data_IF_678334947623
#
_entry.id   IF_678334947623
#
_cell.length_a   1.000
_cell.length_b   1.000
_cell.length_c   1.000
_cell.angle_alpha   90.00
_cell.angle_beta   90.00
_cell.angle_gamma   90.00
#
_symmetry.space_group_name_H-M   'P 1'
#
loop_
_entity.id
_entity.type
_entity.pdbx_description
1 polymer ?
#
# COMPACT_ATOMS: atom_id res chain seq x y z
N UNK A 1 21.06 7.22 41.30
CA UNK A 1 21.40 8.86 40.74
C UNK A 1 19.95 9.30 40.66
N UNK A 2 18.79 8.88 39.12
CA UNK A 2 17.89 8.98 39.09
C UNK A 2 16.83 8.78 40.21
N UNK A 3 16.56 8.03 40.94
CA UNK A 3 16.25 7.39 41.88
C UNK A 3 16.75 8.15 43.21
N UNK A 4 17.67 8.79 43.15
CA UNK A 4 17.96 10.23 44.17
C UNK A 4 17.69 11.79 43.70
N UNK A 5 16.68 11.56 42.88
CA UNK A 5 15.66 12.84 42.30
C UNK A 5 16.63 13.59 41.14
N UNK A 6 17.55 13.06 40.59
CA UNK A 6 18.49 14.11 39.57
C UNK A 6 17.68 13.50 38.22
N UNK A 7 17.17 14.73 37.42
CA UNK A 7 17.02 14.14 35.88
C UNK A 7 17.55 13.26 34.77
N UNK A 8 17.75 12.82 34.25
CA UNK A 8 18.23 12.11 33.27
C UNK A 8 19.47 13.11 32.49
N UNK A 9 18.49 14.66 31.89
CA UNK A 9 19.10 15.26 31.67
C UNK A 9 20.57 15.83 32.16
N UNK A 10 20.14 15.85 33.26
CA UNK A 10 21.74 16.44 34.82
C UNK A 10 22.53 15.23 34.54
N UNK A 11 21.92 13.89 34.49
CA UNK A 11 22.92 12.81 34.73
C UNK A 11 23.79 12.54 32.97
N UNK A 12 23.14 12.93 32.12
CA UNK A 12 24.05 12.79 31.11
C UNK A 12 24.93 13.83 30.74
N UNK A 13 24.74 15.06 31.31
CA UNK A 13 25.61 16.07 31.76
C UNK A 13 27.01 15.53 31.85
N UNK A 14 26.57 15.33 33.45
CA UNK A 14 27.21 14.84 34.36
C UNK A 14 28.29 13.57 33.96
N UNK A 15 27.59 12.58 32.97
CA UNK A 15 28.44 11.59 32.52
C UNK A 15 29.21 11.67 31.02
N UNK A 16 28.66 13.06 30.55
CA UNK A 16 29.15 13.16 29.11
C UNK A 16 28.90 12.62 27.70
N UNK A 17 27.34 12.37 28.02
CA UNK A 17 26.65 10.91 27.07
C UNK A 17 25.59 11.72 26.94
N UNK A 18 24.57 11.10 26.10
CA UNK A 18 23.31 11.34 25.75
C UNK A 18 22.29 11.11 26.49
N UNK A 19 21.24 12.03 26.70
CA UNK A 19 19.64 11.48 27.62
C UNK A 19 19.08 10.43 26.94
N UNK A 20 19.02 10.31 25.57
CA UNK A 20 18.90 8.81 24.99
C UNK A 20 19.90 7.82 25.69
N UNK A 21 20.96 7.43 25.74
CA UNK A 21 21.62 6.67 26.82
C UNK A 21 21.02 6.35 28.09
N UNK A 22 21.37 7.55 28.58
CA UNK A 22 20.73 7.40 30.14
C UNK A 22 19.27 6.61 30.11
N UNK A 23 18.40 6.69 29.02
CA UNK A 23 17.54 6.71 29.27
C UNK A 23 17.03 5.18 28.64
N UNK A 24 18.00 4.32 27.65
CA UNK A 24 18.23 3.27 27.29
C UNK A 24 18.80 2.33 28.27
N UNK A 25 20.04 3.42 29.16
CA UNK A 25 20.58 1.97 30.03
C UNK A 25 19.72 1.99 31.53
N UNK A 26 18.38 3.11 31.65
CA UNK A 26 17.47 2.41 32.50
C UNK A 26 16.45 1.84 31.78
N UNK A 27 16.00 1.60 30.44
CA UNK A 27 15.20 0.61 30.24
C UNK A 27 15.60 -0.79 30.38
N UNK A 28 16.92 -1.01 29.93
CA UNK A 28 17.25 -2.29 30.30
C UNK A 28 17.53 -2.93 31.69
N UNK A 29 17.73 -1.12 32.49
CA UNK A 29 17.79 -2.26 34.04
C UNK A 29 15.99 -2.06 34.68
N UNK A 30 15.52 -2.04 33.86
CA UNK A 30 13.77 -2.48 34.14
C UNK A 30 13.23 -3.67 33.36
N UNK A 31 13.85 -4.44 33.03
CA UNK A 31 13.52 -6.05 32.64
C UNK A 31 13.95 -7.10 33.65
N UNK A 32 13.08 -8.07 33.31
CA UNK A 32 12.71 -9.17 34.23
C UNK A 32 13.98 -9.24 35.11
N UNK A 33 14.15 -9.69 36.20
CA UNK A 33 15.64 -10.41 37.00
C UNK A 33 16.17 -11.56 36.40
N UNK A 34 14.90 -12.65 36.18
CA UNK A 34 15.31 -13.72 35.88
C UNK A 34 15.77 -13.59 34.32
N UNK A 35 15.43 -12.87 33.32
CA UNK A 35 16.15 -12.65 32.01
C UNK A 35 17.72 -12.08 32.19
N UNK A 36 17.88 -11.34 33.08
CA UNK A 36 18.98 -10.53 33.63
C UNK A 36 20.15 -12.23 34.00
N UNK A 37 19.45 -13.00 34.48
CA UNK A 37 19.84 -14.14 35.08
C UNK A 37 20.83 -15.03 34.20
N UNK A 38 19.65 -15.32 32.68
CA UNK A 38 20.02 -15.40 31.44
C UNK A 38 21.04 -15.35 30.86
N UNK A 39 21.05 -13.63 30.49
CA UNK A 39 22.13 -13.03 30.33
C UNK A 39 23.23 -12.89 30.78
N UNK A 40 23.52 -12.93 32.29
CA UNK A 40 24.48 -13.10 33.00
C UNK A 40 25.13 -14.70 32.69
N UNK A 41 24.42 -15.56 32.19
CA UNK A 41 24.68 -17.54 31.92
C UNK A 41 24.73 -17.64 30.84
N UNK A 42 25.12 -16.39 29.68
CA UNK A 42 25.20 -16.67 28.32
C UNK A 42 24.31 -17.00 27.20
N UNK A 43 23.25 -16.95 27.89
CA UNK A 43 22.24 -17.75 27.29
C UNK A 43 21.62 -16.86 26.50
N UNK A 44 21.50 -15.53 26.15
CA UNK A 44 21.04 -14.21 25.08
C UNK A 44 21.89 -13.87 24.87
N UNK A 45 21.68 -12.81 23.89
CA UNK A 45 22.94 -11.77 23.29
C UNK A 45 22.38 -10.38 24.09
N UNK A 46 23.11 -9.53 23.96
CA UNK A 46 22.52 -8.22 24.40
C UNK A 46 21.82 -7.42 23.67
N UNK A 47 21.22 -8.16 22.25
CA UNK A 47 20.38 -7.35 21.48
C UNK A 47 18.87 -8.22 21.61
N UNK A 48 19.01 -9.41 22.41
CA UNK A 48 17.66 -10.09 22.83
C UNK A 48 17.53 -9.47 24.06
N UNK A 49 18.31 -9.01 24.88
CA UNK A 49 17.61 -8.39 26.22
C UNK A 49 17.02 -7.10 26.27
N UNK A 50 18.06 -6.39 25.17
CA UNK A 50 17.24 -5.08 24.07
C UNK A 50 15.80 -4.82 24.11
N UNK A 51 15.80 -6.19 22.92
CA UNK A 51 14.01 -6.31 22.71
C UNK A 51 12.95 -6.30 23.08
N UNK A 52 13.21 -6.96 24.96
CA UNK A 52 13.05 -7.19 25.83
C UNK A 52 12.12 -5.98 25.98
N UNK A 53 12.92 -4.62 26.59
CA UNK A 53 12.74 -3.65 27.06
C UNK A 53 11.00 -3.00 26.11
N UNK A 54 10.90 -3.48 25.09
CA UNK A 54 9.45 -2.94 24.22
C UNK A 54 8.45 -2.99 24.78
N UNK A 55 8.12 -4.25 25.81
CA UNK A 55 7.03 -4.47 26.74
C UNK A 55 7.35 -4.49 27.86
N UNK A 56 7.29 -3.62 29.07
CA UNK A 56 7.21 -3.71 30.52
C UNK A 56 7.09 -4.65 31.56
N UNK A 57 5.73 -5.04 31.28
CA UNK A 57 5.59 -6.76 32.13
C UNK A 57 6.31 -7.56 32.05
N UNK A 58 7.41 -8.21 33.03
CA UNK A 58 7.94 -9.25 33.38
C UNK A 58 7.24 -10.33 33.34
N UNK A 59 5.99 -10.62 33.14
CA UNK A 59 5.50 -12.15 33.21
C UNK A 59 5.15 -11.95 31.52
N UNK A 60 4.78 -11.42 30.49
CA UNK A 60 4.92 -11.37 29.48
C UNK A 60 6.42 -11.49 28.83
N UNK A 61 7.19 -10.82 29.32
CA UNK A 61 8.85 -10.86 28.88
C UNK A 61 9.22 -12.74 29.00
N UNK A 62 8.97 -13.21 30.25
CA UNK A 62 9.46 -14.26 30.59
C UNK A 62 8.72 -15.53 29.57
N UNK A 63 7.20 -15.32 29.35
CA UNK A 63 6.51 -16.03 28.42
C UNK A 63 7.07 -16.28 26.97
N UNK A 64 7.32 -14.70 26.63
CA UNK A 64 8.07 -14.86 25.22
C UNK A 64 9.32 -15.46 25.47
N UNK A 65 10.27 -15.32 26.52
CA UNK A 65 11.40 -15.98 26.34
C UNK A 65 11.45 -17.44 26.86
N UNK A 66 10.02 -18.35 27.53
CA UNK A 66 10.15 -19.69 27.75
C UNK A 66 9.82 -20.14 26.13
N UNK A 67 9.17 -19.59 25.56
CA UNK A 67 8.83 -19.88 24.06
C UNK A 67 9.68 -19.60 23.20
N UNK A 68 10.69 -18.46 23.05
CA UNK A 68 11.80 -18.43 22.29
C UNK A 68 13.10 -18.91 22.34
N UNK A 69 13.53 -19.48 24.07
CA UNK A 69 14.65 -20.15 23.90
C UNK A 69 14.61 -21.34 23.18
N UNK A 70 13.43 -22.47 23.43
CA UNK A 70 12.93 -23.36 23.12
C UNK A 70 13.22 -23.54 21.80
N UNK A 71 13.08 -22.17 20.80
CA UNK A 71 13.32 -22.42 19.29
C UNK A 71 14.63 -22.52 18.88
N UNK A 72 14.68 -22.46 17.57
CA UNK A 72 16.45 -21.99 17.23
C UNK A 72 16.13 -20.81 15.82
N UNK A 73 15.48 -19.79 16.03
CA UNK A 73 15.18 -18.86 15.58
C UNK A 73 14.89 -17.71 16.70
N UNK A 74 16.14 -17.38 16.68
CA UNK A 74 15.37 -16.25 18.21
C UNK A 74 16.04 -15.21 18.22
N UNK A 75 15.59 -14.00 16.88
CA UNK A 75 16.21 -13.05 16.64
C UNK A 75 15.17 -11.35 17.26
N UNK A 76 16.01 -10.70 17.75
CA UNK A 76 15.53 -9.63 18.47
C UNK A 76 14.12 -8.94 17.82
N UNK A 77 13.79 -8.89 16.57
CA UNK A 77 12.96 -8.38 15.94
C UNK A 77 11.65 -9.65 16.05
N UNK A 78 11.96 -10.59 16.16
CA UNK A 78 11.02 -11.70 16.40
C UNK A 78 10.70 -11.90 18.35
N UNK A 79 11.53 -11.35 19.13
CA UNK A 79 11.11 -10.94 20.44
C UNK A 79 10.40 -9.81 20.59
N UNK A 80 10.81 -8.91 19.70
CA UNK A 80 9.59 -7.97 19.90
C UNK A 80 8.70 -8.13 19.36
N UNK A 81 7.91 -8.68 18.03
CA UNK A 81 7.06 -8.74 17.68
C UNK A 81 5.88 -9.48 18.53
N UNK A 82 6.53 -10.67 18.91
CA UNK A 82 6.05 -11.34 20.10
C UNK A 82 5.66 -11.07 21.12
N UNK A 83 6.62 -9.88 21.53
CA UNK A 83 5.76 -8.91 22.92
C UNK A 83 5.02 -8.06 22.75
N UNK A 84 4.89 -7.49 21.25
CA UNK A 84 3.86 -6.37 20.30
C UNK A 84 2.46 -6.99 19.94
N UNK A 85 2.43 -8.82 19.79
CA UNK A 85 1.67 -9.85 19.17
C UNK A 85 -0.25 -8.95 19.92
N UNK A 86 0.22 -8.71 20.71
CA UNK A 86 -1.41 -8.74 21.71
C UNK A 86 -2.03 -6.67 21.46
N UNK A 87 -1.03 -6.29 20.54
CA UNK A 87 -0.56 -4.46 20.62
C UNK A 87 -0.99 -3.97 19.51
N UNK A 88 -1.37 -2.79 19.04
CA UNK A 88 -1.35 -2.64 17.85
C UNK A 88 -0.67 -1.30 17.59
N UNK A 89 0.20 -1.26 16.32
CA UNK A 89 1.35 0.00 16.41
C UNK A 89 0.43 1.50 16.00
N UNK A 90 1.15 2.07 16.97
CA UNK A 90 0.74 3.81 16.44
C UNK A 90 0.27 4.12 14.88
N UNK A 91 0.93 3.31 14.00
CA UNK A 91 1.24 3.18 12.47
C UNK A 91 -0.31 2.89 11.92
N UNK A 92 -0.96 1.82 12.48
CA UNK A 92 -1.70 0.93 12.18
C UNK A 92 -2.88 1.83 11.50
N UNK A 93 -4.02 1.77 10.49
CA UNK A 93 -4.49 3.01 10.17
C UNK A 93 -6.10 2.98 11.10
N UNK A 94 -6.38 1.88 11.84
CA UNK A 94 -7.02 2.48 12.86
C UNK A 94 -7.24 3.09 14.12
N UNK A 95 -5.31 2.98 14.34
CA UNK A 95 -4.93 4.24 14.82
C UNK A 95 -4.79 5.86 14.23
N UNK A 96 -4.38 5.85 13.16
CA UNK A 96 -4.29 6.58 12.33
C UNK A 96 -5.38 7.76 12.41
N UNK A 97 -6.51 6.80 11.86
CA UNK A 97 -8.22 6.84 11.52
C UNK A 97 -8.50 7.38 12.95
N UNK A 98 -8.68 6.92 14.33
CA UNK A 98 -9.00 7.42 15.60
C UNK A 98 -7.84 8.94 15.80
N UNK A 99 -6.78 8.67 15.72
CA UNK A 99 -6.04 9.42 16.28
C UNK A 99 -5.75 8.97 17.72
N UNK A 100 -4.12 9.16 17.67
CA UNK A 100 -3.69 9.13 19.13
C UNK A 100 -4.13 9.72 20.09
N UNK A 101 -4.27 10.56 19.97
CA UNK A 101 -4.49 12.05 21.27
C UNK A 101 -5.82 11.71 21.42
N UNK A 102 -7.17 11.39 20.48
CA UNK A 102 -8.53 11.03 21.23
C UNK A 102 -8.54 9.46 21.61
N UNK A 103 -7.50 8.32 21.40
CA UNK A 103 -7.72 6.99 21.96
C UNK A 103 -6.97 7.75 23.61
N UNK A 104 -6.20 8.58 23.26
CA UNK A 104 -5.57 9.16 24.79
C UNK A 104 -6.61 9.84 25.79
N UNK A 105 -7.07 10.40 25.06
CA UNK A 105 -8.67 11.02 25.64
C UNK A 105 -9.66 10.04 26.45
N UNK A 106 -9.77 8.95 25.61
CA UNK A 106 -10.71 7.90 26.09
C UNK A 106 -10.22 7.28 27.48
N UNK A 107 -9.33 7.54 27.74
CA UNK A 107 -8.33 6.73 28.50
C UNK A 107 -7.46 5.41 27.95
N UNK A 108 -6.92 5.30 26.95
CA UNK A 108 -6.10 4.61 26.13
C UNK A 108 -4.49 4.92 26.96
N UNK A 109 -3.98 3.50 26.94
CA UNK A 109 -2.70 3.28 27.23
C UNK A 109 -1.87 2.90 26.07
N UNK A 110 -0.50 3.97 25.73
CA UNK A 110 0.22 3.63 25.36
C UNK A 110 1.07 2.67 25.82
N UNK A 111 1.97 1.52 25.01
CA UNK A 111 3.35 1.26 25.71
C UNK A 111 4.34 2.53 25.13
N UNK A 112 5.87 1.95 26.01
CA UNK A 112 6.60 3.42 25.81
C UNK A 112 7.05 2.82 24.41
N UNK A 113 7.53 3.92 23.64
CA UNK A 113 8.70 4.02 22.51
C UNK A 113 9.72 3.35 22.89
N UNK A 114 10.25 2.03 21.68
CA UNK A 114 11.11 1.19 21.86
C UNK A 114 12.43 2.14 21.57
N UNK A 115 13.57 2.34 22.44
CA UNK A 115 14.45 3.04 22.48
C UNK A 115 15.49 2.83 21.74
N UNK A 116 15.41 1.70 21.12
CA UNK A 116 16.94 1.41 20.80
C UNK A 116 16.41 0.56 18.87
N UNK A 117 15.83 1.51 18.50
CA UNK A 117 15.76 1.77 17.55
C UNK A 117 14.98 2.94 17.49
N UNK A 118 15.13 3.66 15.60
CA UNK A 118 14.09 5.10 15.44
C UNK A 118 13.15 5.12 15.04
N UNK A 119 12.53 4.00 14.26
CA UNK A 119 11.37 3.99 13.52
C UNK A 119 10.16 3.58 13.52
N UNK A 120 9.71 3.11 15.31
CA UNK A 120 8.98 2.71 15.76
C UNK A 120 8.28 4.03 16.99
N UNK A 121 7.16 4.40 16.06
CA UNK A 121 5.80 5.41 16.87
C UNK A 121 5.40 4.26 18.35
N UNK A 122 6.29 3.46 19.21
CA UNK A 122 5.08 3.00 20.34
C UNK A 122 3.52 1.73 19.50
N UNK A 123 2.87 1.95 20.74
CA UNK A 123 1.88 0.76 20.34
C UNK A 123 0.86 1.19 21.38
N UNK A 124 -0.66 0.89 20.88
CA UNK A 124 -1.68 1.04 21.42
C UNK A 124 -1.85 -0.05 22.03
N UNK A 125 -2.06 -0.16 23.90
CA UNK A 125 -2.18 -1.36 24.53
C UNK A 125 -3.37 -2.03 24.53
N UNK A 126 -5.07 -1.22 24.38
CA UNK A 126 -5.96 -1.47 24.61
C UNK A 126 -6.49 -1.52 23.31
N UNK A 127 -6.45 -2.59 22.43
CA UNK A 127 -7.04 -2.66 21.51
C UNK A 127 -8.42 -2.92 21.51
N UNK A 128 -8.96 -3.14 22.51
CA UNK A 128 -10.61 -3.45 22.33
C UNK A 128 -11.77 -1.88 22.50
N UNK A 129 -10.83 -1.13 23.03
CA UNK A 129 -10.56 0.20 23.51
C UNK A 129 -10.62 0.84 21.81
N UNK A 130 -9.45 0.47 21.16
CA UNK A 130 -9.02 1.16 19.45
C UNK A 130 -10.54 0.67 18.57
N UNK A 131 -11.00 -0.94 18.25
CA UNK A 131 -11.90 -0.90 17.88
C UNK A 131 -13.20 -0.32 17.93
N UNK A 132 -13.62 -0.04 19.25
CA UNK A 132 -14.86 0.39 19.47
C UNK A 132 -14.84 2.07 19.28
N UNK A 133 -13.63 2.87 19.63
CA UNK A 133 -13.45 4.03 18.92
C UNK A 133 -13.43 4.00 17.53
N UNK A 134 -13.24 3.55 16.82
CA UNK A 134 -13.44 3.09 15.28
C UNK A 134 -14.74 2.95 15.20
N UNK A 135 -15.43 1.87 15.84
CA UNK A 135 -16.72 1.83 15.55
C UNK A 135 -17.32 3.04 15.22
N UNK A 136 -17.11 3.52 16.36
CA UNK A 136 -17.90 5.04 16.53
C UNK A 136 -17.93 5.23 15.86
N UNK A 137 -16.61 5.94 15.75
CA UNK A 137 -16.03 7.36 14.25
C UNK A 137 -16.67 6.52 12.92
N UNK A 138 -16.67 5.54 12.13
CA UNK A 138 -17.09 5.11 11.44
C UNK A 138 -18.88 4.83 11.26
N UNK A 139 -19.48 5.14 12.47
CA UNK A 139 -20.90 4.83 12.68
C UNK A 139 -21.54 6.65 12.61
N UNK A 140 -20.57 7.90 12.66
CA UNK A 140 -20.75 9.01 12.86
C UNK A 140 -20.38 9.21 10.99
N UNK A 141 -19.26 8.90 10.44
CA UNK A 141 -19.19 8.51 8.84
C UNK A 141 -20.48 7.87 8.19
N UNK A 142 -20.78 7.22 8.55
CA UNK A 142 -21.95 6.41 8.10
C UNK A 142 -23.55 6.95 8.15
N UNK A 143 -23.43 7.59 9.70
CA UNK A 143 -24.92 8.72 9.44
C UNK A 143 -24.51 9.91 8.73
N UNK A 144 -23.44 10.81 8.32
CA UNK A 144 -23.15 11.73 7.63
C UNK A 144 -23.64 11.22 6.22
N UNK A 145 -22.72 10.03 5.41
CA UNK A 145 -23.08 9.76 4.48
C UNK A 145 -24.53 9.02 4.26
N UNK A 146 -25.24 8.80 4.88
CA UNK A 146 -26.67 8.50 4.85
C UNK A 146 -27.35 9.71 4.91
N UNK A 147 -27.18 10.69 5.07
CA UNK A 147 -27.46 12.70 4.84
C UNK A 147 -27.58 12.91 3.43
N UNK A 148 -26.45 12.03 2.58
CA UNK A 148 -26.36 12.32 0.99
C UNK A 148 -27.51 11.80 -0.11
N UNK A 149 -27.71 10.84 1.06
CA UNK A 149 -29.63 10.01 0.44
C UNK A 149 -28.93 9.17 -0.66
N UNK A 150 -27.55 8.22 -0.73
CA UNK A 150 -28.00 7.00 -1.38
C UNK A 150 -28.51 6.40 -0.68
N UNK A 151 -28.86 4.79 -1.79
CA UNK A 151 -29.81 3.99 -1.61
C UNK A 151 -29.58 3.11 -0.69
N UNK A 152 -28.01 2.55 -0.30
CA UNK A 152 -27.34 1.54 0.48
C UNK A 152 -26.23 2.32 0.76
N UNK A 153 -25.50 2.12 2.29
CA UNK A 153 -24.28 2.30 2.27
C UNK A 153 -23.54 0.40 3.14
N UNK A 154 -22.46 0.77 3.07
CA UNK A 154 -21.44 -0.62 3.30
C UNK A 154 -20.45 0.48 4.21
N UNK A 155 -20.25 -0.24 5.50
CA UNK A 155 -18.64 0.78 5.97
C UNK A 155 -18.36 -0.21 6.57
N UNK A 156 -16.78 -0.56 6.59
CA UNK A 156 -15.89 -1.76 7.01
C UNK A 156 -14.28 -1.00 6.79
N UNK A 157 -13.55 -1.69 7.76
CA UNK A 157 -12.56 -1.30 7.42
C UNK A 157 -11.39 -2.21 6.59
N UNK A 158 -12.55 -3.36 6.04
CA UNK A 158 -11.62 -4.68 5.28
C UNK A 158 -12.41 -5.28 4.29
N UNK A 159 -13.19 -4.57 3.30
CA UNK A 159 -14.08 -4.11 2.06
C UNK A 159 -13.48 -5.81 1.39
N UNK A 160 -14.52 -7.14 1.36
CA UNK A 160 -13.64 -8.31 1.15
C UNK A 160 -12.99 -8.17 -0.45
N UNK A 161 -12.77 -8.99 -1.07
CA UNK A 161 -12.18 -9.45 -2.08
C UNK A 161 -13.86 -9.70 -3.24
N UNK A 162 -13.54 -8.92 -4.13
CA UNK A 162 -15.00 -8.60 -4.80
C UNK A 162 -16.10 -8.42 -4.58
N UNK A 163 -15.87 -7.83 -3.50
CA UNK A 163 -16.93 -6.76 -2.71
C UNK A 163 -17.75 -6.51 -3.83
N UNK A 164 -17.32 -5.57 -5.00
CA UNK A 164 -17.88 -5.09 -6.37
C UNK A 164 -18.61 -5.91 -7.65
N UNK A 165 -18.22 -6.77 -7.52
CA UNK A 165 -18.38 -7.99 -7.98
C UNK A 165 -20.27 -7.81 -9.01
N UNK A 166 -20.44 -7.73 -9.85
CA UNK A 166 -21.56 -7.80 -10.59
C UNK A 166 -22.57 -5.96 -9.94
N UNK A 167 -21.81 -5.23 -9.31
CA UNK A 167 -22.28 -3.85 -9.51
C UNK A 167 -21.62 -3.08 -10.54
N UNK A 168 -22.27 -1.96 -11.06
CA UNK A 168 -21.74 -0.84 -11.80
C UNK A 168 -21.37 0.40 -11.06
N UNK A 169 -20.12 0.75 -11.06
CA UNK A 169 -19.88 2.16 -10.24
C UNK A 169 -20.29 3.43 -11.48
N UNK A 170 -20.70 4.18 -10.32
CA UNK A 170 -20.93 6.02 -11.45
C UNK A 170 -20.02 6.87 -10.99
N UNK A 171 -20.33 7.72 -11.79
CA UNK A 171 -18.52 8.22 -12.11
C UNK A 171 -18.71 9.60 -11.77
N UNK A 172 -18.72 9.68 -10.38
CA UNK A 172 -18.41 11.40 -10.28
C UNK A 172 -17.54 12.15 -10.61
N UNK A 173 -17.83 13.52 -10.83
CA UNK A 173 -16.86 14.54 -11.17
C UNK A 173 -16.65 15.64 -10.24
N UNK A 174 -14.62 15.39 -9.98
CA UNK A 174 -14.32 15.96 -9.51
C UNK A 174 -14.62 17.84 -8.97
N UNK A 175 -15.04 17.96 -7.99
CA UNK A 175 -15.13 19.42 -8.36
C UNK A 175 -13.95 20.48 -8.56
N UNK A 176 -14.19 21.19 -9.83
CA UNK A 176 -13.42 22.16 -10.46
C UNK A 176 -12.62 22.95 -9.23
N UNK A 177 -11.15 22.98 -8.99
CA UNK A 177 -10.19 23.70 -7.92
C UNK A 177 -10.97 25.15 -8.51
N UNK A 178 -11.49 26.07 -7.33
CA UNK A 178 -11.75 27.51 -7.69
C UNK A 178 -10.29 28.34 -8.20
N UNK A 179 -10.29 29.53 -8.67
CA UNK A 179 -9.33 29.97 -8.50
C UNK A 179 -8.54 30.44 -7.59
N UNK A 180 -8.87 30.69 -6.49
CA UNK A 180 -8.62 30.97 -4.92
C UNK A 180 -7.80 29.60 -4.92
N UNK A 181 -7.91 28.46 -4.81
CA UNK A 181 -7.23 27.39 -4.16
C UNK A 181 -6.24 27.00 -5.41
N UNK A 182 -6.66 27.10 -7.13
CA UNK A 182 -5.26 27.10 -7.89
C UNK A 182 -4.37 27.42 -7.47
N UNK A 183 -4.47 28.75 -7.07
CA UNK A 183 -3.47 29.84 -6.62
C UNK A 183 -2.74 29.75 -5.57
N UNK A 184 -3.63 28.63 -4.50
CA UNK A 184 -2.55 28.20 -3.05
C UNK A 184 -1.92 26.75 -3.40
N UNK A 185 -2.77 25.69 -4.37
CA UNK A 185 -1.62 24.68 -4.99
C UNK A 185 -0.25 25.10 -5.56
N UNK A 186 -0.91 26.15 -6.44
CA UNK A 186 0.68 26.47 -7.15
C UNK A 186 1.63 27.17 -6.00
N UNK A 187 1.19 28.18 -5.02
CA UNK A 187 2.05 28.84 -4.23
C UNK A 187 2.80 27.96 -3.45
N UNK A 188 2.50 26.47 -2.76
CA UNK A 188 2.31 25.25 -2.15
C UNK A 188 3.45 24.48 -2.67
N UNK A 189 3.51 24.37 -4.27
CA UNK A 189 4.57 23.89 -4.89
C UNK A 189 5.97 24.66 -5.64
N UNK A 190 5.46 26.12 -5.58
CA UNK A 190 6.28 27.24 -5.51
C UNK A 190 7.62 27.49 -4.70
N UNK A 191 7.37 26.64 -3.31
CA UNK A 191 7.33 26.33 -1.91
C UNK A 191 7.94 25.58 -1.54
N UNK A 192 7.63 24.01 -2.26
CA UNK A 192 8.10 23.02 -1.91
C UNK A 192 9.63 22.67 -2.87
N UNK A 193 9.09 23.05 -4.28
CA UNK A 193 10.20 23.15 -4.94
C UNK A 193 11.85 23.85 -4.79
N UNK A 194 11.29 25.30 -4.18
CA UNK A 194 12.13 26.13 -3.77
C UNK A 194 13.05 25.46 -2.27
N UNK A 195 12.32 25.01 -1.25
CA UNK A 195 12.94 23.69 -0.23
C UNK A 195 13.82 22.90 -0.43
N UNK A 196 13.39 22.30 -1.27
CA UNK A 196 13.76 20.71 -2.49
C UNK A 196 15.77 21.04 -2.82
N UNK A 197 15.07 22.69 -3.74
CA UNK A 197 16.08 22.86 -4.17
C UNK A 197 17.68 24.02 -3.37
N UNK A 198 16.58 24.36 -2.24
CA UNK A 198 17.70 25.45 -1.35
C UNK A 198 18.50 24.03 -0.51
N UNK A 199 17.93 23.11 -0.33
CA UNK A 199 18.78 21.61 0.77
C UNK A 199 18.84 21.03 -0.02
N UNK A 200 19.01 20.76 -1.05
CA UNK A 200 19.51 19.24 -2.21
C UNK A 200 20.78 18.55 -1.84
N UNK A 201 21.74 19.67 -1.35
CA UNK A 201 22.98 19.24 -1.00
C UNK A 201 23.01 19.04 0.54
N UNK A 202 22.22 18.80 0.96
CA UNK A 202 22.04 18.58 2.70
C UNK A 202 21.93 17.08 2.68
N UNK A 203 22.96 16.18 3.12
CA UNK A 203 22.78 14.84 3.99
C UNK A 203 21.94 14.83 4.68
N UNK A 204 21.33 15.72 5.38
CA UNK A 204 19.84 15.29 6.54
C UNK A 204 19.31 16.82 6.88
N UNK A 205 18.31 16.68 6.79
CA UNK A 205 17.27 17.68 7.03
C UNK A 205 17.34 18.71 7.99
N UNK A 206 17.79 19.94 7.65
CA UNK A 206 16.69 20.42 9.59
C UNK A 206 15.57 20.40 9.68
N UNK A 207 15.29 20.07 10.98
CA UNK A 207 13.81 19.61 11.52
C UNK A 207 13.13 20.76 11.52
N UNK A 208 13.06 22.34 10.97
CA UNK A 208 12.18 22.86 10.77
C UNK A 208 11.94 23.27 9.02
N UNK A 209 12.60 22.39 8.58
CA UNK A 209 12.78 22.38 7.17
C UNK A 209 11.83 20.77 6.50
N UNK A 210 12.21 19.84 7.68
CA UNK A 210 11.53 18.78 7.49
C UNK A 210 10.07 18.79 7.65
N UNK A 211 9.54 19.37 8.70
CA UNK A 211 8.59 19.68 9.10
C UNK A 211 7.57 20.30 8.21
N UNK A 212 8.24 21.41 7.41
CA UNK A 212 7.51 22.38 6.55
C UNK A 212 7.15 21.34 5.40
N UNK A 213 8.06 20.80 5.37
CA UNK A 213 7.59 19.71 3.35
C UNK A 213 6.81 19.09 3.97
N UNK A 214 6.63 18.03 5.17
CA UNK A 214 5.51 17.60 5.63
C UNK A 214 4.37 18.50 5.70
N UNK A 215 4.42 19.40 6.39
CA UNK A 215 3.14 20.17 6.13
C UNK A 215 2.47 20.78 4.93
N UNK A 216 3.78 20.79 3.66
CA UNK A 216 3.37 21.69 2.62
C UNK A 216 2.65 20.26 1.48
N UNK A 217 3.08 19.00 1.36
CA UNK A 217 3.08 17.75 1.10
C UNK A 217 0.91 17.85 1.41
N UNK A 218 0.88 17.30 2.83
CA UNK A 218 -0.49 17.46 3.54
C UNK A 218 -1.37 18.43 2.84
N UNK A 219 -1.11 19.73 2.24
CA UNK A 219 -2.13 20.63 1.99
C UNK A 219 -2.18 20.67 0.53
N UNK A 220 -1.55 19.80 -0.54
CA UNK A 220 -1.48 19.33 -2.04
C UNK A 220 -1.80 18.31 -1.81
N UNK A 221 -1.86 17.15 -1.22
CA UNK A 221 -2.91 16.14 -1.26
C UNK A 221 -4.64 16.27 -0.90
N UNK A 222 -4.31 17.31 0.18
CA UNK A 222 -5.96 18.08 0.67
C UNK A 222 -6.52 18.50 -0.77
N UNK A 223 -5.51 18.82 -1.68
CA UNK A 223 -6.59 19.20 -3.22
C UNK A 223 -6.54 18.28 -4.17
N UNK A 224 -6.30 16.54 -3.99
CA UNK A 224 -6.04 16.09 -4.39
C UNK A 224 -7.02 14.61 -3.85
N UNK A 225 -7.04 14.77 -2.98
CA UNK A 225 -7.71 13.38 -2.14
C UNK A 225 -9.71 14.28 -1.56
N UNK A 226 -10.00 15.22 -2.79
CA UNK A 226 -11.29 15.67 -2.63
C UNK A 226 -12.70 14.84 -3.13
N UNK A 227 -13.31 14.75 -2.50
CA UNK A 227 -14.60 13.85 -2.86
C UNK A 227 -15.10 14.24 -4.37
N UNK A 228 -15.43 13.31 -4.67
CA UNK A 228 -16.25 13.32 -5.83
C UNK A 228 -17.73 13.78 -5.76
N UNK A 229 -18.21 14.23 -7.38
CA UNK A 229 -19.32 15.22 -7.12
C UNK A 229 -20.33 14.47 -7.67
N UNK A 230 -21.32 13.56 -7.43
CA UNK A 230 -22.44 12.54 -8.27
C UNK A 230 -23.18 13.27 -8.52
N UNK A 231 -24.21 12.87 -9.55
CA UNK A 231 -25.76 13.72 -10.15
C UNK A 231 -26.29 12.85 -8.74
N UNK A 232 -27.21 13.41 -7.90
CA UNK A 232 -28.42 12.97 -7.01
C UNK A 232 -29.37 11.69 -7.84
N UNK A 233 -29.31 12.05 -9.06
CA UNK A 233 -30.13 11.20 -9.35
C UNK A 233 -29.35 9.63 -9.70
N UNK A 234 -28.25 10.09 -9.44
CA UNK A 234 -27.18 8.82 -9.09
C UNK A 234 -27.28 8.02 -8.13
N UNK A 235 -26.90 9.22 -7.00
CA UNK A 235 -26.41 8.72 -5.49
C UNK A 235 -28.19 7.76 -5.23
N UNK A 236 -29.25 8.45 -5.52
CA UNK A 236 -30.44 7.87 -4.97
C UNK A 236 -31.09 6.38 -5.73
N UNK A 237 -30.15 5.95 -6.55
CA UNK A 237 -29.73 4.56 -7.12
C UNK A 237 -28.57 3.51 -7.00
N UNK A 238 -27.70 4.69 -6.39
CA UNK A 238 -26.21 3.96 -6.67
C UNK A 238 -26.48 3.27 -4.80
N UNK A 239 -25.54 2.82 -4.55
CA UNK A 239 -25.05 3.03 -2.88
C UNK A 239 -23.67 2.73 -3.05
N UNK A 240 -22.53 2.93 -1.88
CA UNK A 240 -21.63 3.36 -2.18
C UNK A 240 -20.83 2.45 -0.59
N UNK A 241 -19.34 2.27 -1.13
CA UNK A 241 -18.68 1.22 -0.33
C UNK A 241 -17.61 2.91 0.90
N UNK A 242 -17.44 2.51 2.00
CA UNK A 242 -16.68 3.77 3.09
C UNK A 242 -15.62 2.39 3.67
N UNK A 243 -14.52 2.81 3.31
CA UNK A 243 -13.22 2.20 4.21
C UNK A 243 -12.30 2.93 4.65
N UNK A 244 -11.40 2.42 5.15
CA UNK A 244 -9.94 3.28 6.03
C UNK A 244 -9.00 3.12 4.87
N UNK A 245 -8.24 3.79 4.26
CA UNK A 245 -6.78 3.62 3.55
C UNK A 245 -5.82 3.31 4.71
N UNK A 246 -4.55 3.28 4.26
CA UNK A 246 -3.30 3.07 5.11
C UNK A 246 -2.62 4.03 5.93
N UNK A 247 -2.96 5.16 5.45
CA UNK A 247 -3.00 6.22 6.01
C UNK A 247 -4.09 6.61 7.36
N UNK A 248 -4.91 6.16 6.92
CA UNK A 248 -6.20 6.43 7.97
C UNK A 248 -7.32 7.21 7.58
N UNK A 249 -7.11 7.88 6.80
CA UNK A 249 -7.67 8.52 5.95
C UNK A 249 -9.23 7.73 5.41
N UNK A 250 -10.62 8.55 4.73
CA UNK A 250 -11.37 7.90 4.38
C UNK A 250 -11.62 7.62 2.72
N UNK A 251 -11.62 6.25 1.97
CA UNK A 251 -11.73 6.06 1.09
C UNK A 251 -12.92 5.84 0.57
N UNK A 252 -13.98 6.12 -0.11
CA UNK A 252 -14.94 5.88 -0.84
C UNK A 252 -14.92 4.98 -1.95
N UNK A 253 -15.38 4.04 -2.28
CA UNK A 253 -14.91 2.86 -3.28
C UNK A 253 -16.02 3.40 -4.21
N UNK A 254 -15.82 3.27 -5.49
CA UNK A 254 -17.23 3.13 -6.07
C UNK A 254 -16.04 2.48 -7.44
N UNK A 255 -16.28 1.36 -7.03
CA UNK A 255 -15.20 0.19 -8.46
C UNK A 255 -15.80 0.20 -9.91
N UNK A 256 -14.64 0.64 -10.69
CA UNK A 256 -14.85 0.65 -11.72
C UNK A 256 -13.76 -0.33 -12.82
N UNK A 257 -14.41 -1.04 -13.62
CA UNK A 257 -14.04 -1.65 -14.34
C UNK A 257 -15.01 -1.11 -15.56
N UNK A 258 -14.42 -0.80 -17.00
CA UNK A 258 -15.16 -0.47 -17.77
C UNK A 258 -15.77 -1.61 -18.68
N UNK A 259 -14.70 -2.28 -18.78
CA UNK A 259 -14.95 -3.83 -19.37
C UNK A 259 -15.73 -4.52 -18.90
N UNK A 260 -15.71 -5.15 -17.62
CA UNK A 260 -16.89 -5.85 -17.02
C UNK A 260 -18.39 -5.20 -16.54
N UNK A 261 -18.38 -3.71 -16.62
CA UNK A 261 -19.80 -2.90 -17.09
C UNK A 261 -19.89 -2.97 -18.11
N UNK A 262 -19.74 -3.65 -19.15
CA UNK A 262 -19.95 -4.05 -20.12
C UNK A 262 -19.93 -2.79 -21.50
N UNK A 263 -18.92 -2.14 -21.07
CA UNK A 263 -18.64 -1.11 -21.83
C UNK A 263 -18.24 -1.61 -23.79
N UNK A 264 -18.98 -1.21 -24.48
CA UNK A 264 -18.82 -1.54 -25.81
C UNK A 264 -18.81 -0.19 -26.63
N UNK A 265 -17.38 -0.63 -27.51
CA UNK A 265 -17.46 1.47 -28.17
C UNK A 265 -18.29 1.48 -29.36
N UNK A 266 -19.54 1.79 -29.58
CA UNK A 266 -20.77 1.76 -30.41
C UNK A 266 -20.26 3.12 -31.32
N UNK A 267 -20.72 3.10 -32.55
CA UNK A 267 -20.90 4.05 -33.32
C UNK A 267 -21.76 5.40 -32.11
N UNK A 268 -23.05 4.97 -31.96
CA UNK A 268 -23.47 6.06 -31.08
C UNK A 268 -23.15 6.62 -29.69
N UNK A 269 -21.98 5.58 -29.24
CA UNK A 269 -21.56 5.89 -28.01
C UNK A 269 -20.04 6.89 -28.37
N UNK A 270 -19.24 5.99 -28.97
CA UNK A 270 -17.64 6.66 -29.28
C UNK A 270 -17.47 6.87 -30.88
N UNK A 271 -17.38 6.07 -31.25
CA UNK A 271 -16.90 5.71 -32.81
C UNK A 271 -18.13 6.50 -33.97
N UNK A 272 -18.70 7.54 -33.58
CA UNK A 272 -19.47 8.14 -34.43
C UNK A 272 -19.16 9.62 -33.89
N UNK A 273 -18.25 9.62 -32.60
CA UNK A 273 -17.71 11.00 -32.09
C UNK A 273 -16.20 11.06 -32.53
N UNK A 274 -15.65 10.48 -32.73
CA UNK A 274 -14.16 10.03 -33.32
C UNK A 274 -13.58 10.20 -34.70
N UNK A 275 -12.93 10.93 -35.04
CA UNK A 275 -12.27 10.84 -36.52
C UNK A 275 -11.82 9.54 -36.99
N UNK A 276 -11.55 9.57 -38.74
CA UNK A 276 -11.70 8.24 -39.12
C UNK A 276 -10.19 7.67 -38.40
N UNK A 277 -8.93 8.35 -38.01
CA UNK A 277 -7.43 7.60 -38.00
C UNK A 277 -7.79 7.29 -36.66
N UNK A 278 -8.53 7.90 -35.73
CA UNK A 278 -8.70 7.37 -34.49
C UNK A 278 -9.54 5.54 -34.29
N UNK A 279 -10.21 5.84 -35.61
CA UNK A 279 -11.21 4.31 -35.73
C UNK A 279 -10.42 3.42 -36.32
N UNK A 280 -9.39 3.82 -37.10
CA UNK A 280 -8.54 2.91 -37.89
C UNK A 280 -7.52 2.19 -36.63
N UNK A 281 -6.86 3.47 -35.95
CA UNK A 281 -6.07 3.37 -34.88
C UNK A 281 -6.65 2.21 -33.98
N UNK A 282 -8.23 2.74 -33.36
CA UNK A 282 -8.56 1.58 -31.88
C UNK A 282 -8.49 0.42 -32.55
N UNK A 283 -9.15 -0.01 -34.11
CA UNK A 283 -8.90 -1.72 -34.30
C UNK A 283 -7.99 -2.03 -34.86
N UNK A 284 -7.03 -1.21 -35.09
CA UNK A 284 -5.50 -1.82 -34.67
C UNK A 284 -4.84 -2.41 -33.31
N UNK A 285 -5.27 -1.08 -32.80
CA UNK A 285 -4.82 -1.90 -31.33
C UNK A 285 -5.82 -2.94 -30.35
N UNK A 286 -6.56 -3.28 -31.30
CA UNK A 286 -7.90 -4.22 -31.06
C UNK A 286 -7.37 -5.49 -31.46
N UNK A 287 -7.30 -5.77 -32.39
CA UNK A 287 -7.47 -6.65 -34.24
C UNK A 287 -5.79 -6.72 -34.71
N UNK A 288 -5.06 -5.71 -34.58
CA UNK A 288 -4.15 -5.84 -35.53
C UNK A 288 -4.31 -5.22 -37.13
N UNK A 289 -3.11 -5.05 -37.70
CA UNK A 289 -3.12 -4.11 -39.00
C UNK A 289 -3.97 -4.82 -40.30
N UNK A 290 -4.22 -6.35 -40.05
CA UNK A 290 -5.24 -6.60 -40.96
C UNK A 290 -6.90 -6.42 -40.92
N UNK A 291 -7.32 -6.43 -40.34
CA UNK A 291 -8.55 -5.68 -39.43
C UNK A 291 -8.78 -4.07 -40.24
N UNK A 292 -7.60 -3.84 -40.01
CA UNK A 292 -7.75 -2.13 -40.49
C UNK A 292 -7.74 -2.07 -42.23
N UNK A 293 -7.09 -2.95 -42.50
CA UNK A 293 -7.35 -2.66 -44.34
C UNK A 293 -8.90 -3.69 -44.63
N UNK A 294 -9.88 -3.65 -43.59
CA UNK A 294 -11.26 -3.86 -44.32
C UNK A 294 -11.58 -3.12 -43.92
N UNK A 295 -11.51 -1.86 -43.27
CA UNK A 295 -12.37 -0.59 -43.10
C UNK A 295 -11.81 0.53 -43.57
N UNK A 296 -10.53 1.02 -43.85
CA UNK A 296 -9.66 1.88 -44.59
C UNK A 296 -10.42 2.90 -45.54
N UNK A 297 -10.99 1.80 -46.35
CA UNK A 297 -11.67 2.68 -47.93
C UNK A 297 -13.26 3.43 -47.30
N UNK A 298 -13.43 2.63 -46.42
CA UNK A 298 -14.96 3.09 -46.06
C UNK A 298 -15.49 4.57 -45.62
N UNK A 299 -16.62 4.85 -45.96
CA UNK A 299 -16.81 6.15 -45.54
C UNK A 299 -17.12 6.31 -43.81
N UNK A 300 -17.03 7.56 -43.11
CA UNK A 300 -16.83 7.40 -41.82
C UNK A 300 -17.84 6.66 -41.00
N UNK A 301 -19.10 7.13 -41.64
CA UNK A 301 -20.51 6.66 -40.77
C UNK A 301 -20.67 5.26 -41.04
N UNK A 302 -20.28 4.39 -41.97
CA UNK A 302 -19.55 3.13 -42.33
C UNK A 302 -18.85 2.08 -41.63
N UNK A 303 -17.27 2.67 -41.71
CA UNK A 303 -16.15 2.68 -40.70
C UNK A 303 -16.61 2.10 -39.46
N UNK A 304 -17.45 3.32 -39.25
CA UNK A 304 -17.06 3.38 -37.68
C UNK A 304 -18.63 2.33 -37.36
N UNK A 305 -19.44 1.90 -38.03
CA UNK A 305 -20.33 0.73 -37.99
C UNK A 305 -19.96 -0.27 -38.03
N UNK A 306 -18.48 -0.53 -38.82
CA UNK A 306 -18.12 -2.40 -39.29
C UNK A 306 -16.64 -2.09 -38.07
N UNK A 307 -16.24 -1.30 -37.61
CA UNK A 307 -15.41 -1.02 -36.58
C UNK A 307 -16.47 -1.47 -35.12
N UNK A 308 -17.65 -1.18 -34.58
CA UNK A 308 -18.55 -1.34 -33.90
C UNK A 308 -18.75 -3.48 -33.70
N UNK A 309 -19.13 -3.37 -35.30
CA UNK A 309 -19.10 -4.72 -35.21
C UNK A 309 -17.35 -5.91 -34.88
N UNK A 310 -16.75 -5.32 -35.06
CA UNK A 310 -15.12 -5.96 -34.93
C UNK A 310 -15.07 -5.76 -33.23
N UNK A 311 -15.42 -5.13 -33.41
CA UNK A 311 -15.01 -4.45 -32.01
C UNK A 311 -15.38 -5.14 -30.39
N UNK A 312 -16.97 -5.40 -30.87
CA UNK A 312 -18.13 -5.60 -29.88
C UNK A 312 -17.68 -7.01 -29.06
N UNK A 313 -17.07 -7.95 -29.29
CA UNK A 313 -16.73 -9.27 -28.76
C UNK A 313 -15.24 -9.18 -28.35
N UNK A 314 -14.70 -8.27 -28.54
CA UNK A 314 -12.96 -7.98 -28.02
C UNK A 314 -12.42 -7.22 -26.51
N UNK A 315 -13.52 -7.28 -25.70
CA UNK A 315 -12.81 -6.43 -24.82
C UNK A 315 -12.56 -5.19 -24.54
N UNK A 316 -12.25 -4.20 -25.54
CA UNK A 316 -11.42 -3.53 -26.15
C UNK A 316 -11.99 -2.09 -25.72
N UNK A 317 -11.50 -1.39 -24.61
CA UNK A 317 -11.58 0.05 -24.20
C UNK A 317 -10.86 1.16 -24.88
N UNK A 318 -11.26 2.25 -25.06
CA UNK A 318 -10.68 3.46 -25.33
C UNK A 318 -9.70 3.60 -24.08
N UNK A 319 -8.64 4.48 -24.94
CA UNK A 319 -7.36 4.68 -23.88
C UNK A 319 -7.25 5.37 -22.72
N UNK A 320 -8.95 6.58 -22.66
CA UNK A 320 -9.16 7.25 -21.40
C UNK A 320 -9.96 6.61 -20.78
N UNK A 321 -10.26 5.26 -21.17
CA UNK A 321 -11.52 4.56 -20.09
C UNK A 321 -10.29 2.79 -19.52
N UNK A 322 -9.51 3.12 -20.16
CA UNK A 322 -8.56 1.48 -20.07
C UNK A 322 -8.15 2.02 -18.40
N UNK A 323 -8.11 1.01 -17.35
CA UNK A 323 -6.80 1.05 -16.18
C UNK A 323 -5.50 1.13 -16.62
N UNK A 324 -4.69 1.83 -15.73
CA UNK A 324 -3.74 1.99 -16.36
C UNK A 324 -2.87 0.61 -15.13
N UNK A 325 -3.09 -0.49 -15.95
CA UNK A 325 -2.59 -1.83 -15.49
C UNK A 325 -0.49 -1.65 -15.76
N UNK A 326 -0.26 -1.68 -14.27
CA UNK A 326 1.03 -1.22 -13.94
C UNK A 326 2.04 -2.71 -14.95
N UNK A 327 2.83 -2.16 -15.86
CA UNK A 327 3.63 -3.22 -16.60
C UNK A 327 4.24 -4.22 -15.95
N UNK A 328 3.98 -5.74 -16.23
CA UNK A 328 4.89 -6.38 -15.49
C UNK A 328 5.99 -6.56 -16.73
N UNK A 329 7.46 -6.33 -15.99
CA UNK A 329 8.89 -6.28 -16.43
C UNK A 329 8.80 -7.37 -17.80
N UNK A 330 9.37 -7.17 -18.92
CA UNK A 330 9.15 -7.74 -20.54
C UNK A 330 10.04 -8.64 -20.27
N UNK A 331 10.19 -10.03 -19.62
CA UNK A 331 11.17 -11.38 -19.74
C UNK A 331 11.05 -11.44 -21.60
N UNK A 332 11.37 -10.90 -21.83
CA UNK A 332 11.64 -10.64 -23.73
C UNK A 332 12.58 -11.97 -24.13
N UNK A 333 11.33 -13.52 -24.36
CA UNK A 333 11.77 -15.06 -25.10
C UNK A 333 11.08 -15.16 -26.13
N UNK A 334 11.69 -14.57 -27.20
CA UNK A 334 10.89 -14.83 -28.89
C UNK A 334 12.18 -13.88 -29.52
N UNK A 335 12.87 -14.77 -30.58
CA UNK A 335 13.13 -16.20 -31.03
C UNK A 335 13.25 -16.15 -32.11
N UNK A 336 14.37 -17.07 -32.32
CA UNK A 336 15.41 -17.93 -33.68
C UNK A 336 15.29 -17.06 -34.85
N UNK A 337 16.56 -17.72 -34.78
CA UNK A 337 17.09 -18.15 -37.01
C UNK A 337 18.26 -16.13 -37.06
N UNK A 338 19.62 -16.53 -37.45
CA UNK A 338 20.16 -17.81 -37.69
C UNK A 338 21.29 -17.64 -38.74
N UNK A 339 22.19 -18.12 -38.52
CA UNK A 339 23.49 -17.81 -39.57
C UNK A 339 24.65 -18.56 -38.71
N UNK A 340 26.17 -19.14 -39.38
CA UNK A 340 27.24 -19.39 -38.71
C UNK A 340 28.13 -18.24 -38.60
N UNK A 341 28.80 -18.38 -37.65
CA UNK A 341 29.91 -17.58 -37.35
C UNK A 341 30.53 -18.87 -35.70
N UNK A 342 31.90 -19.48 -36.60
CA UNK A 342 32.20 -20.31 -35.62
C UNK A 342 33.44 -19.49 -34.31
N UNK A 343 32.89 -20.29 -33.60
CA UNK A 343 33.82 -20.52 -32.06
C UNK A 343 35.07 -21.36 -32.00
N UNK A 344 35.82 -20.76 -31.40
CA UNK A 344 37.37 -21.44 -31.18
C UNK A 344 37.74 -22.41 -30.53
N UNK A 345 38.60 -23.06 -30.53
CA UNK A 345 38.95 -24.64 -29.84
C UNK A 345 39.93 -24.29 -28.42
N UNK A 346 39.05 -23.74 -27.32
CA UNK A 346 39.48 -23.43 -26.34
C UNK A 346 38.79 -24.36 -24.97
N UNK A 347 38.03 -24.69 -25.13
CA UNK A 347 37.08 -25.67 -24.36
C UNK A 347 36.84 -26.98 -24.86
N UNK A 348 37.58 -28.01 -25.06
CA UNK A 348 37.46 -29.34 -25.42
C UNK A 348 38.64 -29.79 -23.90
N UNK A 349 38.52 -31.18 -23.58
CA UNK A 349 38.94 -31.91 -22.84
C UNK A 349 38.35 -31.53 -21.30
N UNK A 350 37.85 -32.41 -20.19
CA UNK A 350 37.94 -34.17 -20.47
C UNK A 350 36.82 -34.59 -19.72
N UNK A 351 36.59 -35.86 -20.41
CA UNK A 351 36.34 -37.10 -18.93
C UNK A 351 34.82 -37.75 -18.44
N UNK A 352 34.22 -38.67 -19.60
CA UNK A 352 34.01 -39.64 -18.74
C UNK A 352 32.68 -39.82 -17.91
N UNK A 353 31.24 -40.98 -18.35
CA UNK A 353 30.95 -41.38 -17.59
C UNK A 353 29.86 -42.23 -18.26
N UNK A 354 29.61 -43.37 -18.93
CA UNK A 354 28.87 -44.32 -19.62
C UNK A 354 28.23 -45.37 -19.11
N UNK A 355 26.74 -45.26 -19.76
CA UNK A 355 26.08 -46.14 -20.34
C UNK A 355 25.18 -46.19 -18.72
N UNK A 356 23.73 -47.02 -18.96
CA UNK A 356 23.40 -48.02 -20.27
C UNK A 356 22.07 -48.07 -20.87
N UNK A 357 21.67 -49.14 -21.79
CA UNK A 357 20.29 -49.50 -22.30
C UNK A 357 18.96 -49.19 -21.80
N UNK A 358 17.48 -49.87 -22.19
CA UNK A 358 17.08 -49.69 -23.33
C UNK A 358 15.82 -49.47 -23.20
N UNK A 359 15.10 -49.28 -24.21
CA UNK A 359 13.85 -49.32 -25.13
C UNK A 359 12.45 -48.73 -24.43
N UNK A 360 11.52 -48.29 -25.07
CA UNK A 360 9.95 -48.41 -25.03
C UNK A 360 9.15 -47.31 -25.36
N UNK A 361 8.37 -47.25 -26.00
CA UNK A 361 7.66 -45.97 -26.58
C UNK A 361 6.40 -47.23 -27.43
N UNK A 362 5.05 -46.68 -28.00
CA UNK A 362 4.34 -45.83 -26.69
C UNK A 362 3.24 -46.33 -26.38
N UNK A 363 2.11 -46.18 -25.94
CA UNK A 363 0.92 -44.80 -26.52
C UNK A 363 -0.50 -44.62 -25.51
N UNK A 364 -1.05 -43.74 -25.26
CA UNK A 364 -1.89 -43.14 -24.33
C UNK A 364 -3.46 -43.68 -23.57
N UNK A 365 -3.92 -42.86 -22.79
CA UNK A 365 -5.10 -43.17 -22.20
C UNK A 365 -5.94 -41.96 -22.24
N UNK A 366 -7.21 -41.61 -22.14
CA UNK A 366 -7.59 -40.44 -21.95
C UNK A 366 -9.17 -40.68 -21.05
N UNK A 367 -9.15 -39.97 -20.88
CA UNK A 367 -10.59 -39.49 -20.18
C UNK A 367 -11.44 -39.94 -19.33
N UNK A 368 -12.16 -39.16 -18.60
CA UNK A 368 -13.33 -39.09 -17.58
C UNK A 368 -13.41 -40.38 -15.79
N UNK A 369 -14.10 -39.49 -15.05
CA UNK A 369 -15.39 -38.36 -15.05
C UNK A 369 -14.59 -37.66 -14.06
#
# INVERSE_FOLDING_TARGET
>A
MVDGGMSTEEVASTYFTSQRYVDQRLALAKVSPRLHEVYAQDGMTLAMLEAFTAHPDHARQEQVWDAVERSHYREPWRIRNMLTETTVAASDKRALFVGIEAYMAAGGQMLPRYLFDDDEDGWLKDVSLLDRLVAEKLKVVADEVAAEGWKWITVDLELPYGHDHGLRAITGAFAELTRKEQRQREKLREEQERLETEYADYDELPDDIDQRLGEIEKQLDAFERRPAVYDPAEIAIAGVFITVDEDGALARVTGLDMADAGFRPTVANYLGRITKPRILQAVHEALGEEKVRLIDHLKKDDMAREAERLLADTGWLPEPLRLVAEAPAAETSAGQNGDDVALPEFFADDDDGAADEATGDPTPLIAAE
#
